data_IF_463795221625
#
_entry.id   IF_463795221625
#
_cell.length_a   1.000
_cell.length_b   1.000
_cell.length_c   1.000
_cell.angle_alpha   90.00
_cell.angle_beta   90.00
_cell.angle_gamma   90.00
#
_symmetry.space_group_name_H-M   'P 1'
#
loop_
_entity.id
_entity.type
_entity.pdbx_description
1 polymer ?
#
# COMPACT_ATOMS: atom_id res chain seq x y z
N UNK A 1 16.23 -22.17 -24.63
CA UNK A 1 17.25 -21.63 -24.81
C UNK A 1 16.81 -20.18 -24.01
N UNK A 2 16.90 -20.51 -22.98
CA UNK A 2 16.82 -19.09 -21.81
C UNK A 2 17.65 -19.11 -20.56
N UNK A 3 18.95 -19.59 -20.79
CA UNK A 3 19.83 -19.62 -19.72
C UNK A 3 21.36 -19.66 -20.17
N UNK A 4 21.73 -18.50 -20.54
CA UNK A 4 23.07 -18.09 -21.09
C UNK A 4 23.43 -16.44 -21.17
N UNK A 5 22.78 -15.59 -20.01
CA UNK A 5 22.73 -14.29 -20.14
C UNK A 5 23.84 -13.97 -18.54
N UNK A 6 23.19 -14.98 -17.64
CA UNK A 6 23.97 -14.34 -16.29
C UNK A 6 25.11 -15.00 -15.78
N UNK A 7 26.31 -15.09 -16.21
CA UNK A 7 27.56 -15.75 -15.90
C UNK A 7 28.66 -14.35 -16.54
N UNK A 8 28.25 -13.19 -16.35
CA UNK A 8 29.74 -12.16 -16.42
C UNK A 8 29.62 -11.00 -15.45
N UNK A 9 29.48 -11.25 -14.35
CA UNK A 9 29.41 -10.43 -12.83
C UNK A 9 30.27 -11.21 -11.98
N UNK A 10 31.39 -11.56 -12.25
CA UNK A 10 32.09 -11.95 -11.05
C UNK A 10 34.28 -12.39 -11.47
N UNK A 11 34.38 -11.18 -11.76
CA UNK A 11 35.95 -11.63 -12.11
C UNK A 11 36.20 -10.26 -10.68
N UNK A 12 37.16 -10.58 -9.78
CA UNK A 12 37.92 -9.54 -9.29
C UNK A 12 39.55 -10.20 -9.55
N UNK A 13 39.98 -8.90 -9.99
CA UNK A 13 41.28 -8.86 -10.02
C UNK A 13 42.10 -8.75 -11.50
N UNK A 14 41.71 -7.53 -11.50
CA UNK A 14 42.93 -6.49 -12.53
C UNK A 14 42.92 -5.24 -12.00
N UNK A 15 43.70 -4.73 -10.44
CA UNK A 15 44.72 -3.91 -10.31
C UNK A 15 45.94 -3.33 -11.09
N UNK A 16 45.68 -3.00 -11.95
CA UNK A 16 46.80 -2.59 -12.87
C UNK A 16 46.11 -0.87 -13.47
N UNK A 17 46.37 0.01 -12.63
CA UNK A 17 45.75 1.33 -13.14
C UNK A 17 45.83 1.97 -14.37
N UNK A 18 46.19 0.93 -15.42
CA UNK A 18 45.49 1.47 -16.90
C UNK A 18 44.26 0.78 -17.17
N UNK A 19 43.86 -0.30 -16.56
CA UNK A 19 42.76 -0.86 -17.12
C UNK A 19 41.38 -0.07 -16.40
N UNK A 20 41.44 0.89 -15.75
CA UNK A 20 40.10 1.32 -15.53
C UNK A 20 39.82 2.23 -16.23
N UNK A 21 41.31 3.27 -17.70
CA UNK A 21 40.88 4.41 -17.88
C UNK A 21 40.60 4.25 -19.04
N UNK A 22 40.88 3.09 -19.65
CA UNK A 22 40.26 2.32 -20.98
C UNK A 22 38.59 2.22 -20.92
N UNK A 23 38.50 1.55 -20.12
CA UNK A 23 37.22 1.43 -18.89
C UNK A 23 36.44 2.80 -19.33
N UNK A 24 36.43 3.59 -18.47
CA UNK A 24 36.07 5.18 -18.56
C UNK A 24 35.72 5.72 -20.08
N UNK A 25 37.16 5.65 -20.72
CA UNK A 25 37.22 5.91 -22.19
C UNK A 25 36.27 5.61 -22.89
N UNK A 26 36.48 4.22 -22.98
CA UNK A 26 34.71 3.04 -23.66
C UNK A 26 33.63 3.70 -23.80
N UNK A 27 33.54 3.68 -22.02
CA UNK A 27 31.88 4.00 -21.68
C UNK A 27 31.82 5.76 -22.26
N UNK A 28 32.77 6.80 -21.94
CA UNK A 28 32.58 8.23 -22.27
C UNK A 28 32.17 7.71 -24.16
N UNK A 29 32.96 7.00 -24.73
CA UNK A 29 32.56 7.22 -26.61
C UNK A 29 31.62 6.31 -26.82
N UNK A 30 31.13 5.77 -25.82
CA UNK A 30 29.55 5.04 -26.03
C UNK A 30 27.98 5.60 -25.76
N UNK A 31 29.07 6.61 -24.84
CA UNK A 31 27.64 7.73 -24.48
C UNK A 31 27.94 9.43 -25.25
N UNK A 32 28.78 9.03 -26.51
CA UNK A 32 28.71 10.12 -27.48
C UNK A 32 29.55 11.36 -27.07
N UNK A 33 29.88 11.39 -26.18
CA UNK A 33 30.81 12.37 -25.24
C UNK A 33 32.48 12.58 -26.00
N UNK A 34 32.94 11.30 -26.25
CA UNK A 34 34.12 11.68 -26.85
C UNK A 34 34.30 10.92 -27.56
N UNK A 35 34.80 11.57 -29.38
CA UNK A 35 34.84 10.50 -30.48
C UNK A 35 36.21 9.34 -30.14
N UNK A 36 36.43 8.41 -31.24
CA UNK A 36 37.10 7.85 -31.03
C UNK A 36 38.79 8.49 -31.32
N UNK A 37 38.48 9.78 -32.48
CA UNK A 37 39.67 10.20 -32.83
C UNK A 37 39.84 11.37 -31.84
N UNK A 38 39.29 11.94 -30.93
CA UNK A 38 39.55 13.03 -29.61
C UNK A 38 40.44 11.85 -28.47
N UNK A 39 40.04 10.94 -28.33
CA UNK A 39 40.43 9.67 -27.34
C UNK A 39 42.12 9.68 -27.84
N UNK A 40 42.35 9.03 -29.03
CA UNK A 40 43.29 8.81 -29.46
C UNK A 40 44.23 9.98 -29.74
N UNK A 41 43.85 11.19 -29.45
CA UNK A 41 44.71 12.43 -30.06
C UNK A 41 45.31 12.75 -28.34
N UNK A 42 43.84 12.82 -27.24
CA UNK A 42 44.78 13.08 -25.87
C UNK A 42 45.73 11.77 -25.30
N UNK A 43 45.46 10.70 -25.79
CA UNK A 43 46.38 9.32 -25.70
C UNK A 43 47.38 9.97 -25.95
N UNK A 44 48.00 10.32 -27.35
CA UNK A 44 49.14 10.74 -27.59
C UNK A 44 49.90 12.10 -26.79
N UNK A 45 49.06 13.05 -26.84
CA UNK A 45 49.18 14.00 -26.14
C UNK A 45 49.70 14.15 -24.73
N UNK A 46 49.12 12.54 -23.85
CA UNK A 46 49.45 12.64 -22.56
C UNK A 46 50.64 11.70 -22.49
N UNK A 47 51.15 11.12 -23.53
CA UNK A 47 52.27 10.27 -24.23
C UNK A 47 53.54 10.99 -24.67
N UNK A 48 53.12 11.89 -25.25
CA UNK A 48 54.63 12.58 -25.81
C UNK A 48 54.81 13.47 -24.99
N UNK A 49 54.18 13.76 -23.62
CA UNK A 49 54.67 14.90 -22.48
C UNK A 49 55.67 14.26 -21.69
N UNK A 50 57.21 13.52 -21.67
CA UNK A 50 58.02 13.12 -21.15
C UNK A 50 58.97 13.24 -22.12
N UNK A 51 59.76 14.64 -21.96
CA UNK A 51 61.42 14.26 -21.84
C UNK A 51 62.29 13.95 -21.19
N UNK A 52 63.22 12.94 -21.43
CA UNK A 52 64.34 12.81 -20.66
C UNK A 52 65.01 13.84 -19.77
N UNK A 53 64.82 13.78 -18.91
CA UNK A 53 65.88 14.72 -17.94
C UNK A 53 67.21 14.53 -18.13
N UNK A 54 67.56 16.21 -18.62
CA UNK A 54 69.20 16.18 -18.29
C UNK A 54 69.43 16.69 -16.85
N UNK A 55 70.39 16.10 -16.67
CA UNK A 55 71.05 16.03 -14.78
C UNK A 55 71.67 17.78 -14.73
N UNK A 56 71.84 17.79 -13.88
CA UNK A 56 72.18 18.73 -12.72
C UNK A 56 73.49 20.13 -13.82
N UNK A 57 73.23 21.44 -13.51
CA UNK A 57 73.66 22.41 -12.14
C UNK A 57 73.54 23.91 -12.65
N UNK A 58 72.85 24.62 -11.80
CA UNK A 58 73.47 26.17 -11.40
C UNK A 58 72.59 26.77 -10.74
N UNK A 59 73.14 27.43 -9.57
CA UNK A 59 72.57 27.64 -8.43
C UNK A 59 72.51 29.65 -8.67
N UNK A 60 71.28 29.59 -9.02
CA UNK A 60 70.79 30.93 -9.14
C UNK A 60 70.01 31.69 -8.04
N UNK A 61 69.71 33.05 -7.16
CA UNK A 61 68.91 33.13 -6.48
C UNK A 61 67.76 33.51 -6.12
N UNK A 62 67.21 33.86 -5.10
CA UNK A 62 65.49 34.21 -4.96
C UNK A 62 64.91 35.03 -5.80
N UNK A 63 63.73 34.81 -6.97
CA UNK A 63 62.95 35.68 -6.93
C UNK A 63 62.20 35.45 -5.90
N UNK A 64 61.09 36.56 -5.89
CA UNK A 64 60.05 36.74 -5.05
C UNK A 64 58.97 36.23 -5.05
N UNK A 65 57.79 35.62 -3.94
CA UNK A 65 56.56 34.61 -3.91
C UNK A 65 55.88 35.48 -4.82
N UNK A 66 55.78 34.37 -6.16
CA UNK A 66 54.45 34.50 -6.95
C UNK A 66 53.47 33.32 -5.94
N UNK A 67 52.07 34.38 -6.02
CA UNK A 67 51.26 33.27 -5.43
C UNK A 67 50.75 32.26 -6.27
N UNK A 68 51.55 31.28 -6.26
CA UNK A 68 51.08 30.00 -6.72
C UNK A 68 49.58 29.60 -6.38
N UNK A 69 48.90 30.22 -6.90
CA UNK A 69 47.26 30.37 -6.69
C UNK A 69 46.99 28.51 -7.48
N UNK A 70 46.94 27.64 -6.52
CA UNK A 70 47.12 26.63 -6.90
C UNK A 70 45.84 25.75 -7.79
N UNK A 71 46.65 25.74 -9.42
CA UNK A 71 45.66 25.58 -10.49
C UNK A 71 45.79 23.95 -9.91
N UNK A 72 44.75 23.16 -9.32
CA UNK A 72 44.25 21.96 -9.79
C UNK A 72 44.60 21.52 -11.34
N UNK A 73 45.52 20.77 -11.34
CA UNK A 73 45.90 19.79 -13.11
C UNK A 73 44.37 19.81 -14.16
N UNK A 74 44.79 19.83 -14.99
CA UNK A 74 44.14 20.02 -15.96
C UNK A 74 42.67 18.94 -16.15
N UNK A 75 43.36 18.22 -15.67
CA UNK A 75 42.53 16.78 -15.86
C UNK A 75 41.39 16.66 -14.11
N UNK A 76 41.67 17.49 -13.16
CA UNK A 76 40.65 17.26 -12.11
C UNK A 76 39.47 18.50 -12.39
N UNK A 77 39.86 19.73 -12.99
CA UNK A 77 39.06 20.60 -13.41
C UNK A 77 38.23 19.73 -14.40
N UNK A 78 38.39 18.94 -15.66
CA UNK A 78 37.86 18.51 -16.65
C UNK A 78 37.08 17.61 -15.58
N UNK A 79 37.33 16.76 -14.83
CA UNK A 79 36.76 15.55 -14.24
C UNK A 79 35.23 16.09 -13.17
N UNK A 80 35.21 17.23 -12.98
CA UNK A 80 34.44 18.32 -11.83
C UNK A 80 33.70 18.84 -12.89
N UNK A 81 33.99 19.33 -14.12
CA UNK A 81 33.14 19.73 -15.31
C UNK A 81 32.04 18.55 -15.66
N UNK A 82 32.89 17.59 -16.15
CA UNK A 82 31.94 16.49 -16.67
C UNK A 82 30.78 15.58 -15.45
N UNK A 83 31.47 15.76 -14.36
CA UNK A 83 30.90 15.28 -13.07
C UNK A 83 29.40 16.68 -12.83
N UNK A 84 29.33 18.10 -13.16
CA UNK A 84 28.48 18.83 -12.94
C UNK A 84 28.02 18.86 -14.29
N UNK A 85 28.06 18.49 -15.49
CA UNK A 85 27.40 17.90 -16.31
C UNK A 85 26.10 16.86 -16.11
N UNK A 86 27.50 15.77 -16.01
CA UNK A 86 26.42 14.66 -15.43
C UNK A 86 25.32 14.80 -14.45
N UNK A 87 25.82 15.51 -13.79
CA UNK A 87 24.25 16.00 -12.43
C UNK A 87 23.34 16.85 -13.39
N UNK A 88 23.59 17.78 -13.89
CA UNK A 88 22.73 18.51 -14.47
C UNK A 88 21.90 18.09 -15.38
N UNK A 89 22.27 16.50 -16.08
CA UNK A 89 21.36 16.13 -17.02
C UNK A 89 20.69 14.99 -16.35
N UNK A 90 21.12 14.60 -15.13
CA UNK A 90 20.29 13.59 -14.36
C UNK A 90 19.19 14.44 -13.71
N UNK A 91 19.56 15.39 -13.44
CA UNK A 91 18.42 16.20 -12.43
C UNK A 91 17.33 17.04 -13.57
N UNK A 92 17.96 17.09 -14.87
CA UNK A 92 16.89 17.15 -15.86
C UNK A 92 15.79 15.89 -16.46
N UNK A 93 16.42 14.70 -16.30
CA UNK A 93 16.27 13.58 -16.55
C UNK A 93 14.64 13.42 -16.30
N UNK A 94 13.76 12.80 -17.28
CA UNK A 94 12.29 12.42 -16.61
C UNK A 94 12.37 11.13 -16.99
N UNK A 95 12.24 10.30 -14.96
CA UNK A 95 12.63 8.82 -15.12
C UNK A 95 11.01 8.81 -15.32
N UNK A 96 10.99 7.32 -15.83
CA UNK A 96 9.52 6.61 -16.19
C UNK A 96 9.44 4.90 -15.68
N UNK A 97 8.90 4.78 -14.89
CA UNK A 97 8.63 3.24 -14.53
C UNK A 97 7.37 2.33 -14.65
N UNK A 98 7.72 1.75 -15.38
CA UNK A 98 6.13 0.31 -15.37
C UNK A 98 6.38 -0.66 -14.69
N UNK A 99 5.21 -1.29 -14.14
CA UNK A 99 5.35 -2.45 -13.86
C UNK A 99 4.46 -2.89 -13.59
N UNK A 100 3.93 -4.31 -13.09
CA UNK A 100 2.42 -4.79 -12.84
C UNK A 100 2.55 -6.08 -12.06
N UNK A 101 1.74 -6.14 -11.01
CA UNK A 101 1.48 -7.02 -9.95
C UNK A 101 0.01 -8.09 -10.49
N UNK A 102 0.49 -9.16 -11.07
CA UNK A 102 -0.41 -10.29 -11.12
C UNK A 102 -0.34 -11.37 -9.64
N UNK A 103 -1.94 -11.80 -9.40
CA UNK A 103 -1.88 -12.75 -8.08
C UNK A 103 -3.07 -13.54 -8.19
N UNK A 104 -2.71 -14.71 -8.39
CA UNK A 104 -3.59 -15.96 -8.18
C UNK A 104 -4.09 -16.80 -7.32
N UNK A 105 -4.90 -16.73 -6.27
CA UNK A 105 -5.24 -17.75 -5.27
C UNK A 105 -6.37 -18.38 -4.68
N UNK A 106 -6.02 -20.11 -4.68
CA UNK A 106 -7.14 -20.56 -4.16
C UNK A 106 -7.51 -20.65 -2.83
N UNK A 107 -8.45 -20.15 -2.25
CA UNK A 107 -9.30 -20.45 -0.98
C UNK A 107 -10.24 -21.77 -0.99
N UNK A 108 -9.92 -22.43 -0.03
CA UNK A 108 -11.01 -23.75 0.16
C UNK A 108 -11.38 -23.54 1.35
N UNK A 109 -12.08 -23.75 2.00
CA UNK A 109 -13.23 -23.60 3.23
C UNK A 109 -14.35 -24.66 3.22
N UNK A 110 -14.86 -25.56 4.46
CA UNK A 110 -16.00 -26.25 4.51
C UNK A 110 -17.15 -25.22 4.01
N UNK A 111 -16.85 -23.74 4.33
CA UNK A 111 -18.08 -22.98 4.28
C UNK A 111 -17.22 -21.72 4.72
N UNK A 112 -17.43 -20.89 3.45
CA UNK A 112 -17.03 -19.90 3.16
C UNK A 112 -18.25 -18.77 3.35
N UNK A 113 -19.19 -18.93 3.51
CA UNK A 113 -20.59 -18.46 4.26
C UNK A 113 -20.69 -18.52 6.01
N UNK A 114 -20.07 -17.66 6.61
CA UNK A 114 -19.79 -17.74 7.95
C UNK A 114 -21.30 -17.45 8.59
N UNK A 115 -22.40 -16.79 7.91
CA UNK A 115 -23.49 -16.67 7.77
C UNK A 115 -24.95 -17.37 7.81
N UNK A 116 -24.39 -18.43 6.99
CA UNK A 116 -24.72 -20.10 6.52
C UNK A 116 -24.39 -21.12 7.73
N UNK A 117 -25.50 -20.88 9.07
CA UNK A 117 -24.87 -21.75 9.82
C UNK A 117 -26.08 -23.14 9.25
N UNK A 118 -26.42 -23.55 8.32
CA UNK A 118 -26.85 -24.65 7.64
C UNK A 118 -25.70 -25.95 7.30
N UNK A 119 -24.64 -25.21 6.78
CA UNK A 119 -23.37 -26.16 6.72
C UNK A 119 -23.76 -26.33 5.01
N UNK A 120 -24.37 -26.42 4.69
CA UNK A 120 -25.12 -27.09 3.23
C UNK A 120 -23.78 -27.72 2.09
N UNK A 121 -23.11 -28.77 2.07
CA UNK A 121 -22.34 -29.71 1.81
C UNK A 121 -22.15 -29.41 0.30
N UNK A 122 -21.18 -28.93 -0.29
CA UNK A 122 -20.73 -28.58 -1.41
C UNK A 122 -21.36 -27.13 -1.95
N UNK A 123 -21.85 -25.99 -1.40
CA UNK A 123 -21.91 -25.17 -1.59
C UNK A 123 -20.98 -23.75 -1.20
N UNK A 124 -20.57 -23.11 -2.00
CA UNK A 124 -19.60 -22.29 -1.53
C UNK A 124 -17.94 -22.78 -0.75
N UNK A 125 -17.50 -23.89 -0.92
CA UNK A 125 -16.76 -24.77 -0.44
C UNK A 125 -14.91 -24.19 -1.03
N UNK A 126 -15.32 -23.54 -1.88
CA UNK A 126 -14.12 -22.93 -2.54
C UNK A 126 -14.00 -21.75 -3.59
N UNK A 127 -12.99 -20.75 -3.24
CA UNK A 127 -13.47 -19.86 -4.52
C UNK A 127 -11.72 -19.51 -5.23
N UNK A 128 -12.10 -19.38 -6.68
CA UNK A 128 -10.76 -18.61 -6.93
C UNK A 128 -10.46 -16.95 -6.85
N UNK A 129 -9.48 -16.41 -6.51
CA UNK A 129 -8.94 -15.05 -6.70
C UNK A 129 -8.10 -14.45 -7.66
N UNK A 130 -8.17 -13.56 -8.29
CA UNK A 130 -7.49 -13.24 -9.59
C UNK A 130 -7.42 -11.70 -9.45
N UNK A 131 -6.02 -11.06 -8.83
CA UNK A 131 -6.07 -9.48 -9.47
C UNK A 131 -4.32 -9.18 -10.08
N UNK A 132 -4.99 -8.07 -11.44
CA UNK A 132 -3.72 -7.29 -11.72
C UNK A 132 -3.79 -6.28 -11.50
N UNK A 133 -2.81 -5.66 -11.11
CA UNK A 133 -2.44 -4.04 -10.88
C UNK A 133 -1.29 -3.86 -11.56
N UNK A 134 -1.75 -3.10 -13.00
CA UNK A 134 -0.82 -2.67 -13.66
C UNK A 134 -0.37 -1.04 -13.23
N UNK A 135 0.98 -0.69 -12.86
CA UNK A 135 1.24 0.49 -12.28
C UNK A 135 2.26 1.27 -13.38
N UNK A 136 2.40 2.72 -13.55
CA UNK A 136 3.10 3.71 -13.95
C UNK A 136 3.48 4.99 -13.12
N UNK A 137 4.55 5.37 -13.36
CA UNK A 137 5.25 5.96 -12.58
C UNK A 137 5.74 7.36 -13.19
N UNK A 138 6.17 8.82 -13.12
CA UNK A 138 6.83 9.33 -13.48
C UNK A 138 7.31 10.09 -12.60
N UNK A 139 8.69 10.35 -12.23
CA UNK A 139 9.20 10.92 -11.39
C UNK A 139 10.35 12.11 -12.45
N UNK A 140 9.89 13.65 -12.02
CA UNK A 140 10.65 15.02 -12.26
C UNK A 140 11.67 15.08 -11.25
N UNK A 141 12.63 14.81 -11.34
CA UNK A 141 14.12 14.93 -10.20
C UNK A 141 13.97 16.62 -10.10
N UNK A 142 14.42 17.26 -10.82
CA UNK A 142 14.67 18.72 -10.79
C UNK A 142 13.55 19.58 -9.89
N UNK A 143 11.76 19.44 -10.11
CA UNK A 143 11.06 19.34 -8.86
C UNK A 143 10.58 18.99 -7.93
N UNK A 144 11.13 17.32 -7.83
CA UNK A 144 11.12 16.20 -6.82
C UNK A 144 9.46 16.04 -6.69
N UNK A 145 9.16 16.23 -7.80
CA UNK A 145 7.72 16.01 -8.07
C UNK A 145 7.80 14.05 -8.66
N UNK A 146 6.60 13.30 -8.03
CA UNK A 146 6.57 12.22 -8.60
C UNK A 146 4.74 11.85 -9.14
N UNK A 147 4.69 10.94 -10.26
CA UNK A 147 3.35 11.35 -10.52
C UNK A 147 2.95 9.81 -10.71
N UNK A 148 1.92 9.15 -9.72
CA UNK A 148 1.86 7.50 -9.88
C UNK A 148 0.05 7.39 -10.31
N UNK A 149 0.38 6.02 -11.39
CA UNK A 149 -1.44 5.34 -11.53
C UNK A 149 -1.04 3.99 -11.53
N UNK A 150 -2.27 3.57 -10.82
CA UNK A 150 -2.32 1.88 -10.64
C UNK A 150 -3.66 1.93 -10.91
N UNK A 151 -3.86 0.78 -12.47
CA UNK A 151 -4.85 0.30 -12.90
C UNK A 151 -5.47 -1.33 -11.85
N UNK A 152 -6.30 -1.53 -11.52
CA UNK A 152 -6.92 -2.59 -10.96
C UNK A 152 -7.62 -3.69 -11.73
N UNK A 153 -7.54 -4.77 -11.23
CA UNK A 153 -8.43 -6.03 -12.75
C UNK A 153 -8.66 -7.06 -10.93
N UNK A 154 -9.65 -7.31 -10.74
CA UNK A 154 -10.16 -7.98 -9.49
C UNK A 154 -11.27 -8.80 -10.28
N UNK A 155 -10.82 -10.03 -9.73
CA UNK A 155 -11.52 -11.38 -10.05
C UNK A 155 -11.48 -11.88 -8.72
N UNK A 156 -12.98 -12.34 -8.51
CA UNK A 156 -13.41 -13.68 -7.79
C UNK A 156 -14.15 -14.74 -8.26
N UNK A 157 -14.00 -15.94 -8.33
CA UNK A 157 -15.09 -17.00 -8.57
C UNK A 157 -15.43 -18.26 -7.73
N UNK A 158 -16.29 -18.69 -7.83
CA UNK A 158 -17.04 -19.56 -6.40
C UNK A 158 -17.08 -18.86 -5.38
N UNK A 159 -17.33 -19.81 -4.06
CA UNK A 159 -17.55 -19.41 -2.83
C UNK A 159 -18.89 -18.54 -2.44
N UNK A 160 -19.30 -17.32 -2.21
CA UNK A 160 -20.61 -16.73 -1.68
C UNK A 160 -20.99 -16.07 -2.66
N UNK A 161 -19.98 -15.41 -3.60
CA UNK A 161 -20.59 -14.24 -5.01
C UNK A 161 -19.74 -14.50 -6.01
N UNK A 162 -19.60 -14.23 -7.23
CA UNK A 162 -18.51 -13.93 -8.35
C UNK A 162 -18.74 -12.74 -8.37
N UNK A 163 -17.69 -12.21 -8.87
CA UNK A 163 -17.16 -10.64 -8.65
C UNK A 163 -16.13 -10.41 -9.82
N UNK A 164 -15.87 -9.36 -10.96
CA UNK A 164 -14.87 -9.34 -11.87
C UNK A 164 -15.16 -7.50 -12.21
N UNK A 165 -14.18 -6.66 -11.72
CA UNK A 165 -14.52 -5.21 -11.36
C UNK A 165 -13.14 -5.25 -11.77
N UNK A 166 -13.43 -3.55 -12.71
CA UNK A 166 -11.64 -2.72 -13.34
C UNK A 166 -11.73 -1.50 -12.09
N UNK A 167 -10.84 -1.01 -11.87
CA UNK A 167 -11.18 -0.02 -11.19
C UNK A 167 -9.74 0.60 -10.92
N UNK A 168 -9.90 2.06 -10.83
CA UNK A 168 -8.49 3.15 -10.56
C UNK A 168 -8.26 3.00 -9.03
N UNK A 169 -7.34 2.23 -8.97
CA UNK A 169 -6.51 1.73 -7.22
C UNK A 169 -5.99 2.48 -7.09
N UNK A 170 -4.49 3.14 -7.49
CA UNK A 170 -3.87 4.53 -7.40
C UNK A 170 -3.65 5.50 -8.19
N UNK A 171 -4.25 6.80 -7.85
CA UNK A 171 -3.58 7.70 -8.78
C UNK A 171 -3.37 9.01 -7.57
N UNK A 172 -2.37 9.98 -7.85
CA UNK A 172 -1.70 10.56 -7.05
C UNK A 172 -0.38 11.17 -7.49
N UNK A 173 -0.17 12.51 -7.27
CA UNK A 173 1.00 13.62 -6.81
C UNK A 173 1.57 13.73 -6.03
N UNK A 174 3.02 13.00 -5.77
CA UNK A 174 3.82 13.87 -4.75
C UNK A 174 4.77 14.58 -5.19
N UNK A 175 5.01 15.82 -3.95
CA UNK A 175 5.74 16.54 -4.06
C UNK A 175 6.54 16.37 -2.63
N UNK A 176 8.03 16.16 -3.46
CA UNK A 176 8.91 15.96 -1.99
C UNK A 176 9.69 16.96 -1.69
N UNK A 177 10.38 16.96 -0.68
CA UNK A 177 11.24 18.41 0.20
C UNK A 177 11.00 19.72 -0.36
N UNK A 178 9.73 19.86 0.01
CA UNK A 178 9.00 21.18 -1.20
C UNK A 178 10.02 23.00 -0.26
N UNK A 179 10.83 23.13 -1.60
CA UNK A 179 11.52 24.03 -1.04
C UNK A 179 12.62 23.62 -0.33
N UNK A 180 13.35 22.66 -0.60
CA UNK A 180 13.82 21.87 0.37
C UNK A 180 14.21 21.75 1.80
N UNK A 181 12.52 22.01 2.14
CA UNK A 181 12.06 21.62 3.33
C UNK A 181 11.65 20.58 3.78
N UNK A 182 11.74 20.16 4.64
CA UNK A 182 11.55 18.49 5.32
C UNK A 182 9.86 18.15 4.97
N UNK A 183 9.20 18.82 4.71
CA UNK A 183 8.01 18.88 4.21
C UNK A 183 7.88 18.19 2.97
N UNK A 184 6.61 17.47 2.82
CA UNK A 184 6.29 16.20 1.57
C UNK A 184 4.99 16.18 1.42
N UNK A 185 4.03 16.67 0.47
CA UNK A 185 2.94 16.26 0.46
C UNK A 185 2.72 15.32 -0.84
N UNK A 186 1.40 14.33 -0.87
CA UNK A 186 1.10 13.60 -1.34
C UNK A 186 -0.95 13.97 -1.63
N UNK A 187 -0.86 14.38 -2.75
CA UNK A 187 -2.50 14.46 -3.08
C UNK A 187 -3.18 13.32 -4.49
N UNK A 188 -4.56 13.07 -3.97
CA UNK A 188 -5.11 12.31 -5.37
C UNK A 188 -5.21 10.66 -3.91
N UNK A 189 -5.94 9.90 -4.63
CA UNK A 189 -5.94 8.42 -4.59
C UNK A 189 -4.90 7.53 -3.85
N UNK A 190 -4.36 6.92 -2.79
CA UNK A 190 -3.63 6.66 -2.17
C UNK A 190 -3.99 5.43 -1.18
N UNK A 191 -2.60 4.39 -1.34
CA UNK A 191 -3.10 3.85 0.07
C UNK A 191 -2.36 4.36 1.53
N UNK A 192 -3.04 4.03 2.73
CA UNK A 192 -2.53 4.58 4.02
C UNK A 192 -2.21 2.99 4.50
N UNK A 193 -0.88 2.91 4.65
CA UNK A 193 -0.19 2.20 5.40
C UNK A 193 0.41 2.49 6.92
N UNK A 194 0.08 2.09 7.76
CA UNK A 194 0.68 2.58 8.77
C UNK A 194 0.93 1.39 9.98
N UNK A 195 2.29 1.13 10.91
CA UNK A 195 2.73 0.27 11.25
C UNK A 195 2.84 -1.19 11.25
N UNK A 196 1.61 -1.41 12.47
CA UNK A 196 1.38 -3.14 11.74
C UNK A 196 0.27 -3.46 11.09
N UNK A 197 -0.25 -2.71 10.06
CA UNK A 197 -1.62 -2.22 8.86
C UNK A 197 -2.51 -2.74 10.27
N UNK A 198 -2.58 -2.62 11.51
CA UNK A 198 -3.87 -2.74 12.35
C UNK A 198 -5.03 -1.93 12.10
N UNK A 199 -4.61 -0.48 11.96
CA UNK A 199 -5.60 0.57 11.66
C UNK A 199 -5.66 1.49 10.46
N UNK A 200 -4.63 1.12 10.23
CA UNK A 200 -4.65 1.50 8.32
C UNK A 200 -3.39 0.73 7.85
N UNK A 201 -4.18 0.51 6.61
CA UNK A 201 -3.58 -0.75 5.86
C UNK A 201 -3.78 -0.84 4.79
N UNK A 202 -3.07 -1.46 3.52
CA UNK A 202 -3.84 -1.87 2.20
C UNK A 202 -4.92 -2.66 1.81
N UNK A 203 -5.02 -3.43 2.70
CA UNK A 203 -6.09 -5.20 2.88
C UNK A 203 -5.82 -5.67 1.69
N UNK A 204 -4.27 -5.96 1.56
CA UNK A 204 -3.78 -6.26 0.32
C UNK A 204 -4.05 -7.57 -0.14
N UNK A 205 -4.75 -8.24 0.36
CA UNK A 205 -5.14 -9.70 0.17
C UNK A 205 -6.24 -9.63 -0.63
N UNK A 206 -7.16 -8.64 -0.59
CA UNK A 206 -8.39 -8.48 -1.06
C UNK A 206 -9.00 -7.41 -2.30
N UNK A 207 -9.65 -6.89 -2.33
CA UNK A 207 -10.15 -5.73 -3.16
C UNK A 207 -9.09 -4.48 -3.08
N UNK A 208 -8.11 -4.57 -2.07
CA UNK A 208 -7.69 -3.46 -1.24
C UNK A 208 -8.41 -2.03 -0.74
N UNK A 209 -7.50 -1.27 -0.27
CA UNK A 209 -7.95 -0.13 1.01
C UNK A 209 -7.20 1.23 -0.19
N UNK A 210 -8.20 1.92 -0.45
CA UNK A 210 -7.04 3.69 -0.52
C UNK A 210 -8.18 4.60 -0.67
N UNK A 211 -7.29 5.39 -0.47
CA UNK A 211 -8.06 6.71 0.13
C UNK A 211 -7.87 7.97 -1.15
N UNK A 212 -8.63 8.31 -1.27
CA UNK A 212 -8.96 9.89 -1.97
C UNK A 212 -8.41 11.26 -0.48
N UNK A 213 -7.16 11.89 -1.04
CA UNK A 213 -7.52 12.76 -0.02
C UNK A 213 -5.58 13.49 -0.43
N UNK A 214 -5.67 14.07 0.97
CA UNK A 214 -4.27 14.40 1.06
C UNK A 214 -3.75 13.84 2.27
N UNK A 215 -2.24 13.81 2.11
CA UNK A 215 -1.00 13.45 3.22
C UNK A 215 0.02 14.58 3.43
N UNK A 216 0.06 15.10 4.44
CA UNK A 216 1.41 16.13 4.44
C UNK A 216 2.61 15.30 5.60
N UNK A 217 3.45 15.22 5.13
CA UNK A 217 4.52 14.76 5.81
C UNK A 217 5.71 15.62 5.88
N UNK A 218 5.75 15.60 7.41
CA UNK A 218 7.11 16.51 8.25
C UNK A 218 8.09 15.17 8.62
N UNK A 219 9.37 15.33 8.36
CA UNK A 219 10.56 14.46 8.55
C UNK A 219 11.62 15.58 9.10
N UNK A 220 12.05 16.11 9.59
CA UNK A 220 12.67 17.05 10.06
C UNK A 220 14.39 16.47 10.61
N UNK A 221 14.23 15.07 10.53
CA UNK A 221 15.44 14.20 10.75
C UNK A 221 15.34 12.66 10.44
N UNK A 222 16.12 12.34 10.29
CA UNK A 222 16.25 11.04 9.94
C UNK A 222 15.43 10.29 10.66
N UNK A 223 15.03 10.18 11.87
CA UNK A 223 14.87 9.48 12.88
C UNK A 223 13.37 9.93 13.47
N UNK A 224 12.83 11.07 12.54
CA UNK A 224 11.21 11.48 13.39
C UNK A 224 10.54 11.76 11.87
N UNK A 225 9.45 11.52 11.87
CA UNK A 225 8.62 11.43 10.74
C UNK A 225 7.08 11.55 11.45
N UNK A 226 6.75 13.10 10.69
CA UNK A 226 4.66 12.57 11.60
C UNK A 226 4.17 13.02 9.89
N UNK A 227 2.96 11.96 9.48
CA UNK A 227 2.06 12.26 8.64
C UNK A 227 1.10 12.45 9.54
N UNK A 228 0.51 13.88 8.34
CA UNK A 228 -0.98 14.30 8.45
C UNK A 228 -1.92 14.17 7.78
N UNK A 229 -2.71 13.44 7.63
CA UNK A 229 -3.70 12.96 6.81
C UNK A 229 -5.31 13.77 6.91
N UNK A 230 -6.22 13.95 5.62
CA UNK A 230 -7.43 14.08 5.46
C UNK A 230 -7.67 13.65 4.41
N UNK A 231 -8.47 12.38 4.34
CA UNK A 231 -8.83 11.63 3.05
C UNK A 231 -10.19 11.16 3.31
N UNK A 232 -10.77 10.65 2.45
CA UNK A 232 -12.24 10.00 2.01
C UNK A 232 -11.25 8.28 1.64
N UNK A 233 -12.34 7.87 2.69
CA UNK A 233 -12.30 6.29 1.37
C UNK A 233 -12.92 5.97 0.19
N UNK A 234 -12.17 5.92 -1.08
CA UNK A 234 -12.20 5.29 -2.19
C UNK A 234 -13.26 4.21 -1.95
N UNK A 235 -14.69 4.06 -2.90
CA UNK A 235 -15.25 3.32 -3.19
C UNK A 235 -14.48 2.27 -4.46
N UNK A 236 -14.10 1.00 -3.96
CA UNK A 236 -14.15 -0.11 -4.82
C UNK A 236 -14.95 -0.95 -5.33
N UNK A 237 -15.67 -1.06 -4.38
CA UNK A 237 -16.94 -2.13 -4.27
C UNK A 237 -18.31 -1.33 -4.04
N UNK A 238 -19.32 -2.06 -4.92
CA UNK A 238 -20.92 -1.66 -4.91
C UNK A 238 -20.58 -1.23 -3.03
N UNK A 239 -21.53 -0.40 -2.75
CA UNK A 239 -21.76 -0.64 -0.76
C UNK A 239 -20.63 -0.19 -0.30
N UNK A 240 -19.15 0.09 -0.84
CA UNK A 240 -18.21 0.57 0.43
C UNK A 240 -19.18 1.33 0.91
N UNK A 241 -18.60 2.00 2.08
CA UNK A 241 -18.84 2.93 2.90
C UNK A 241 -18.50 4.62 2.79
N UNK A 242 -19.49 5.58 2.75
CA UNK A 242 -18.63 6.70 2.48
C UNK A 242 -17.87 7.19 4.36
N UNK A 243 -16.15 6.87 4.26
CA UNK A 243 -15.51 7.10 5.34
C UNK A 243 -14.89 8.00 5.61
N UNK A 244 -14.82 9.17 6.01
CA UNK A 244 -13.75 10.45 6.02
C UNK A 244 -12.56 10.14 7.14
N UNK A 245 -11.58 10.08 7.27
CA UNK A 245 -10.66 10.40 7.60
C UNK A 245 -9.88 11.12 7.83
N UNK A 246 -9.55 11.71 9.16
CA UNK A 246 -8.89 12.71 9.45
C UNK A 246 -7.67 12.54 10.92
N UNK A 247 -6.54 12.95 10.87
CA UNK A 247 -5.30 12.64 11.86
C UNK A 247 -4.33 12.64 11.51
N UNK A 248 -3.18 12.39 12.54
CA UNK A 248 -1.55 12.48 12.73
C UNK A 248 -0.98 11.38 12.72
N UNK A 249 0.15 10.82 12.48
CA UNK A 249 0.98 9.32 13.15
C UNK A 249 2.62 10.28 12.96
N UNK A 250 2.96 9.83 13.72
CA UNK A 250 4.67 10.04 14.31
C UNK A 250 4.91 8.81 14.35
N UNK A 251 6.44 9.25 13.74
CA UNK A 251 7.24 7.54 13.97
C UNK A 251 8.28 8.08 14.90
N UNK A 252 9.40 7.71 15.90
CA UNK A 252 10.63 8.13 16.23
C UNK A 252 11.47 6.97 16.60
N UNK A 253 12.32 7.00 15.47
CA UNK A 253 13.35 6.12 15.70
C UNK A 253 14.28 6.59 16.72
N UNK A 254 14.38 6.15 18.34
CA UNK A 254 15.49 5.62 19.05
C UNK A 254 16.39 5.70 19.02
N UNK A 255 16.66 3.98 18.65
CA UNK A 255 17.55 3.72 18.26
C UNK A 255 17.56 2.94 17.21
N UNK A 256 18.91 2.09 16.74
CA UNK A 256 18.45 0.72 15.75
C UNK A 256 17.58 -0.41 16.50
N UNK A 257 16.54 -0.59 15.56
CA UNK A 257 15.22 -1.78 15.97
C UNK A 257 14.57 -1.02 16.81
N UNK A 258 14.62 0.09 17.82
CA UNK A 258 13.86 0.61 18.63
C UNK A 258 13.20 2.10 18.31
N UNK A 259 11.75 1.71 17.93
CA UNK A 259 10.75 2.66 17.45
C UNK A 259 9.74 2.88 18.40
N UNK A 260 9.23 4.29 18.56
CA UNK A 260 8.19 5.07 19.34
C UNK A 260 7.20 5.72 18.01
N UNK A 261 5.69 4.89 18.38
CA UNK A 261 5.12 5.64 17.18
C UNK A 261 3.75 5.96 17.94
N UNK A 262 3.14 6.80 17.79
CA UNK A 262 1.69 7.54 18.24
C UNK A 262 1.17 8.09 17.23
N UNK A 263 -0.12 7.92 17.32
CA UNK A 263 -1.30 8.51 16.34
C UNK A 263 -2.25 8.62 17.02
N UNK A 264 -2.76 9.35 16.61
CA UNK A 264 -4.39 10.45 17.20
C UNK A 264 -5.44 10.24 15.17
N UNK A 265 -6.20 9.62 15.05
CA UNK A 265 -7.55 9.41 14.07
C UNK A 265 -8.40 9.96 14.36
N UNK A 266 -9.47 10.85 13.94
CA UNK A 266 -10.94 11.15 13.96
C UNK A 266 -11.42 10.49 12.63
N UNK A 267 -12.46 9.93 12.69
CA UNK A 267 -13.18 9.19 11.68
C UNK A 267 -14.63 9.92 11.46
N UNK A 268 -15.26 10.63 10.93
CA UNK A 268 -16.94 10.37 10.65
C UNK A 268 -17.09 9.66 9.45
N UNK A 269 -18.15 8.75 9.76
CA UNK A 269 -18.83 8.01 9.12
C UNK A 269 -19.16 6.56 9.10
N UNK A 270 -20.03 6.67 8.18
CA UNK A 270 -20.67 4.96 8.50
C UNK A 270 -20.43 3.72 8.41
N UNK A 271 -19.97 2.81 9.58
CA UNK A 271 -19.53 1.86 9.09
C UNK A 271 -21.16 0.57 9.82
N UNK A 272 -21.63 -0.14 8.53
CA UNK A 272 -22.34 -0.78 8.48
C UNK A 272 -21.76 -1.98 9.83
N UNK A 273 -22.56 -2.08 10.85
CA UNK A 273 -21.80 -2.78 11.85
C UNK A 273 -22.16 -4.34 11.91
N UNK A 274 -22.93 -4.67 10.90
CA UNK A 274 -23.66 -5.77 10.31
C UNK A 274 -23.43 -6.08 8.93
N UNK A 275 -23.24 -7.54 8.11
CA UNK A 275 -23.43 -7.75 6.84
C UNK A 275 -24.81 -7.72 6.60
N UNK A 276 -26.08 -6.84 6.50
CA UNK A 276 -27.21 -7.03 5.35
C UNK A 276 -28.05 -6.87 6.42
N UNK A 277 -28.09 -6.94 7.85
CA UNK A 277 -29.49 -7.16 8.50
C UNK A 277 -29.89 -6.04 9.28
N UNK A 278 -29.08 -5.21 9.63
CA UNK A 278 -29.58 -4.00 10.60
C UNK A 278 -29.14 -2.51 10.44
N UNK A 279 -29.74 -2.36 8.91
CA UNK A 279 -29.57 -0.30 8.81
C UNK A 279 -29.60 0.26 9.87
N UNK A 280 -28.77 0.44 11.13
CA UNK A 280 -28.67 2.16 11.84
C UNK A 280 -29.34 2.51 11.47
N UNK A 281 -29.76 3.72 11.95
CA UNK A 281 -30.69 5.12 11.33
C UNK A 281 -28.89 5.82 11.08
N UNK A 282 -28.71 6.50 9.93
CA UNK A 282 -27.12 7.17 9.41
C UNK A 282 -26.81 8.03 9.62
N UNK A 283 -27.08 8.35 10.70
CA UNK A 283 -26.44 9.29 12.20
C UNK A 283 -24.88 9.21 12.30
N UNK A 284 -24.13 9.25 11.42
CA UNK A 284 -22.40 9.61 11.08
C UNK A 284 -22.02 9.42 12.13
N UNK A 285 -21.56 8.33 12.64
CA UNK A 285 -20.99 7.65 13.64
C UNK A 285 -19.31 8.56 13.71
N UNK A 286 -19.35 9.23 14.73
CA UNK A 286 -17.90 9.92 14.92
C UNK A 286 -16.97 9.13 16.12
N UNK A 287 -16.23 8.70 15.95
CA UNK A 287 -15.10 7.96 16.74
C UNK A 287 -13.47 8.55 16.85
N UNK A 288 -13.11 8.83 17.48
CA UNK A 288 -11.39 8.95 17.25
C UNK A 288 -10.90 7.72 18.28
N UNK A 289 -9.42 7.65 17.99
CA UNK A 289 -8.59 7.16 18.51
C UNK A 289 -7.28 7.48 19.13
N UNK A 290 -6.75 7.54 20.21
CA UNK A 290 -5.71 8.18 20.21
C UNK A 290 -4.66 7.01 20.70
N UNK A 291 -3.62 6.66 20.53
CA UNK A 291 -2.65 5.36 21.27
C UNK A 291 -1.02 5.90 20.97
N UNK A 292 -0.54 4.72 21.03
CA UNK A 292 1.05 4.81 21.17
C UNK A 292 1.51 3.25 20.93
N UNK A 293 2.46 3.10 19.95
CA UNK A 293 3.20 1.70 19.91
C UNK A 293 4.48 1.78 19.96
N UNK A 294 5.17 0.89 20.54
CA UNK A 294 6.82 0.08 20.42
C UNK A 294 6.50 -0.93 19.51
N UNK A 295 7.00 -0.79 18.44
CA UNK A 295 7.32 -2.20 17.94
C UNK A 295 9.22 -2.31 18.49
N UNK A 296 8.79 -3.97 18.95
CA UNK A 296 10.21 -3.97 19.87
C UNK A 296 10.40 -5.14 18.79
N UNK A 297 12.24 -5.44 18.08
CA UNK A 297 12.89 -5.64 17.29
C UNK A 297 13.33 -7.74 18.11
N UNK A 298 12.94 -7.35 19.09
CA UNK A 298 12.99 -8.57 20.23
C UNK A 298 12.78 -9.93 19.20
N UNK A 299 13.40 -10.48 18.71
CA UNK A 299 13.25 -12.07 18.46
C UNK A 299 12.44 -12.57 19.61
N UNK A 300 11.77 -12.99 19.53
CA UNK A 300 10.41 -13.91 19.99
C UNK A 300 9.95 -13.29 21.31
N UNK A 301 9.94 -11.35 21.47
CA UNK A 301 8.95 -10.52 22.58
C UNK A 301 7.59 -10.24 21.71
N UNK A 302 5.92 -10.16 22.73
CA UNK A 302 5.46 -9.69 22.27
C UNK A 302 4.83 -8.27 21.98
N UNK A 303 4.72 -7.82 21.00
CA UNK A 303 4.27 -6.37 20.83
C UNK A 303 3.34 -5.75 22.19
N UNK A 304 3.48 -4.61 22.43
CA UNK A 304 2.74 -4.12 23.51
C UNK A 304 1.88 -2.90 23.05
N UNK A 305 1.06 -2.75 23.06
CA UNK A 305 -0.09 -1.33 22.75
C UNK A 305 -1.02 -0.76 23.77
N UNK A 306 -0.97 0.41 23.74
CA UNK A 306 -2.30 0.89 25.00
C UNK A 306 -3.23 2.25 24.02
N UNK A 307 -4.20 2.04 24.41
CA UNK A 307 -5.16 2.04 23.63
C UNK A 307 -6.33 3.12 24.57
N UNK A 308 -6.56 3.50 24.06
CA UNK A 308 -7.95 4.54 24.47
C UNK A 308 -9.04 4.86 23.15
N UNK A 309 -10.07 4.62 23.90
CA UNK A 309 -10.78 5.26 22.58
C UNK A 309 -12.31 5.50 23.45
N UNK A 310 -12.83 6.84 22.76
CA UNK A 310 -13.90 7.45 23.62
C UNK A 310 -14.95 7.97 22.39
N UNK A 311 -16.23 7.29 21.86
CA UNK A 311 -16.57 7.78 21.09
C UNK A 311 -18.22 8.23 21.04
N UNK A 312 -18.66 9.47 20.79
CA UNK A 312 -19.81 10.11 21.18
C UNK A 312 -20.85 9.57 20.61
N UNK A 313 -21.75 8.50 20.84
CA UNK A 313 -23.00 8.10 20.41
C UNK A 313 -24.18 9.85 20.51
N UNK A 314 -24.10 9.95 19.62
CA UNK A 314 -25.06 10.88 19.77
C UNK A 314 -26.03 10.20 19.77
N UNK A 315 -26.99 9.83 21.07
CA UNK A 315 -28.76 9.43 21.19
C UNK A 315 -29.07 10.61 20.45
N UNK A 316 -29.49 9.47 19.31
CA UNK A 316 -31.22 10.62 18.80
C UNK A 316 -32.30 10.36 19.76
N UNK A 317 -32.26 11.79 20.69
CA UNK A 317 -33.33 12.27 20.98
C UNK A 317 -35.15 12.31 20.02
N UNK A 318 -35.67 11.09 20.22
CA UNK A 318 -36.92 11.19 19.96
C UNK A 318 -37.79 10.36 20.76
N UNK A 319 -38.72 10.59 20.71
CA UNK A 319 -40.03 10.58 21.73
C UNK A 319 -40.29 10.94 23.34
N UNK A 320 -39.85 12.24 23.99
CA UNK A 320 -40.56 12.54 24.83
C UNK A 320 -41.60 13.78 23.86
N UNK A 321 -42.59 13.66 23.40
CA UNK A 321 -43.60 14.66 23.55
C UNK A 321 -44.51 14.18 24.31
N UNK A 322 -44.08 15.13 25.31
CA UNK A 322 -45.16 15.37 27.13
C UNK A 322 -46.33 16.64 26.11
N UNK A 323 -47.27 16.02 25.68
CA UNK A 323 -48.56 16.20 25.69
C UNK A 323 -48.86 17.24 27.03
N UNK A 324 -49.26 18.54 26.88
CA UNK A 324 -49.34 19.24 27.47
C UNK A 324 -50.91 19.28 28.11
N UNK A 325 -50.79 18.86 29.26
CA UNK A 325 -52.08 18.76 30.03
C UNK A 325 -52.48 19.51 30.95
N UNK A 326 -53.04 20.46 30.72
CA UNK A 326 -54.05 21.49 32.05
C UNK A 326 -54.36 20.76 32.91
N UNK A 327 -54.69 20.94 33.89
CA UNK A 327 -54.99 20.46 35.10
C UNK A 327 -56.65 20.43 35.42
N UNK A 328 -57.56 19.12 35.54
CA UNK A 328 -59.03 19.23 36.44
C UNK A 328 -59.34 17.62 36.37
N UNK A 329 -59.23 17.27 37.59
CA UNK A 329 -60.35 16.71 38.56
C UNK A 329 -60.64 15.17 38.55
N UNK A 330 -60.19 14.21 39.41
CA UNK A 330 -61.73 13.41 39.43
C UNK A 330 -61.01 12.12 39.62
N UNK A 331 -60.69 11.13 41.08
CA UNK A 331 -61.10 10.12 40.97
C UNK A 331 -60.83 8.69 41.10
N UNK A 332 -60.38 8.42 41.88
CA UNK A 332 -60.48 6.54 42.20
C UNK A 332 -59.54 5.33 41.17
N UNK A 333 -58.77 4.68 42.44
CA UNK A 333 -58.37 3.40 42.68
C UNK A 333 -58.73 2.01 41.45
N UNK A 334 -57.31 1.65 41.64
CA UNK A 334 -57.11 0.13 41.83
C UNK A 334 -55.93 -0.08 41.65
N UNK A 335 -55.42 -0.70 42.23
CA UNK A 335 -53.74 -1.37 41.82
C UNK A 335 -54.13 -2.86 41.18
N UNK A 336 -53.54 -3.54 41.23
CA UNK A 336 -53.50 -4.64 40.50
C UNK A 336 -51.72 -4.80 40.55
N UNK A 337 -51.18 -5.93 41.20
CA UNK A 337 -50.27 -6.78 41.45
C UNK A 337 -49.58 -7.97 40.22
N UNK A 338 -48.68 -7.11 39.49
CA UNK A 338 -47.88 -8.55 38.28
C UNK A 338 -47.37 -9.82 39.14
N UNK A 339 -47.77 -11.00 38.97
CA UNK A 339 -47.69 -11.84 38.99
C UNK A 339 -46.52 -12.97 38.42
N UNK A 340 -45.74 -13.33 37.93
CA UNK A 340 -44.35 -14.44 37.32
C UNK A 340 -45.07 -15.84 37.36
N UNK A 341 -45.24 -16.29 36.28
CA UNK A 341 -45.31 -17.50 36.26
C UNK A 341 -44.67 -18.62 35.11
N UNK A 342 -44.04 -19.06 35.28
CA UNK A 342 -43.32 -19.95 34.82
C UNK A 342 -43.41 -20.71 33.14
N UNK A 343 -42.63 -21.27 32.66
CA UNK A 343 -42.84 -21.99 31.51
C UNK A 343 -43.33 -23.71 31.62
N UNK A 344 -44.40 -24.20 30.43
CA UNK A 344 -43.89 -25.72 31.26
C UNK A 344 -43.69 -26.23 30.01
N UNK A 345 -42.99 -27.43 30.33
CA UNK A 345 -42.02 -28.59 29.67
C UNK A 345 -42.82 -29.24 28.23
N UNK A 346 -41.81 -29.15 27.55
CA UNK A 346 -42.18 -30.42 26.19
C UNK A 346 -42.53 -31.88 26.30
N UNK A 347 -43.50 -33.11 26.29
CA UNK A 347 -43.74 -33.97 26.17
C UNK A 347 -43.35 -34.17 24.60
N UNK A 348 -43.18 -35.95 24.77
CA UNK A 348 -42.31 -36.35 23.08
C UNK A 348 -43.69 -37.09 22.39
N UNK A 349 -43.56 -37.10 21.26
CA UNK A 349 -44.43 -37.35 20.44
C UNK A 349 -44.37 -39.40 19.77
N UNK A 350 -46.33 -39.66 19.84
CA UNK A 350 -46.22 -41.18 19.99
C UNK A 350 -46.96 -41.43 17.92
N UNK A 351 -46.18 -42.24 17.90
CA UNK A 351 -46.55 -42.40 16.05
C UNK A 351 -48.08 -43.22 16.05
N UNK A 352 -48.26 -42.88 14.68
CA UNK A 352 -49.60 -43.41 13.61
C UNK A 352 -50.45 -42.68 13.11
N UNK A 353 -50.90 -42.02 11.82
CA UNK A 353 -52.16 -43.16 11.23
C UNK A 353 -51.90 -42.60 9.80
N UNK A 354 -52.01 -43.39 9.19
CA UNK A 354 -52.18 -43.36 7.55
C UNK A 354 -52.84 -42.53 6.74
N UNK A 355 -52.01 -42.29 5.22
CA UNK A 355 -52.60 -41.51 4.41
C UNK A 355 -52.78 -42.52 3.11
N UNK A 356 -54.03 -42.10 2.81
CA UNK A 356 -54.79 -42.44 1.29
C UNK A 356 -53.77 -42.07 0.09
N UNK A 357 -53.62 -42.60 -0.78
CA UNK A 357 -53.46 -41.98 -2.46
C UNK A 357 -54.16 -40.88 -2.53
N UNK A 358 -53.82 -39.78 -3.31
CA UNK A 358 -54.40 -39.03 -4.50
C UNK A 358 -53.71 -39.41 -5.92
N UNK A 359 -53.96 -39.66 -6.64
CA UNK A 359 -54.08 -39.47 -7.99
C UNK A 359 -53.69 -38.12 -8.42
N UNK A 360 -52.14 -38.25 -9.34
CA UNK A 360 -52.16 -37.12 -10.03
C UNK A 360 -51.68 -37.75 -11.23
N UNK A 361 -52.57 -37.69 -12.70
CA UNK A 361 -52.02 -37.70 -13.80
C UNK A 361 -50.97 -37.77 -14.78
N UNK A 362 -50.65 -38.61 -14.92
CA UNK A 362 -49.46 -38.35 -16.58
C UNK A 362 -49.34 -36.87 -17.33
N UNK A 363 -48.33 -36.40 -17.70
CA UNK A 363 -47.63 -35.81 -19.40
C UNK A 363 -46.32 -35.75 -19.18
N UNK A 364 -45.32 -36.89 -19.82
CA UNK A 364 -44.57 -36.07 -20.38
C UNK A 364 -43.51 -35.09 -21.04
N UNK A 365 -42.57 -35.11 -20.31
CA UNK A 365 -41.24 -33.97 -20.73
C UNK A 365 -40.19 -34.87 -21.28
N UNK A 366 -39.86 -35.21 -22.41
CA UNK A 366 -38.39 -35.47 -23.18
C UNK A 366 -36.97 -35.03 -22.79
N UNK A 367 -36.83 -36.52 -21.89
CA UNK A 367 -35.18 -36.55 -22.26
C UNK A 367 -34.42 -35.72 -22.94
N UNK A 368 -33.75 -35.12 -23.00
CA UNK A 368 -32.34 -35.23 -23.47
C UNK A 368 -30.85 -34.61 -22.68
N UNK A 369 -30.14 -35.77 -22.78
CA UNK A 369 -29.03 -36.25 -21.83
C UNK A 369 -27.88 -35.47 -22.11
N UNK A 370 -26.99 -35.28 -21.62
CA UNK A 370 -25.20 -34.71 -21.78
C UNK A 370 -24.30 -35.69 -21.28
N UNK A 371 -23.76 -36.23 -22.08
CA UNK A 371 -22.37 -37.51 -21.81
C UNK A 371 -21.69 -36.47 -20.71
N UNK A 372 -21.31 -37.51 -20.29
CA UNK A 372 -19.96 -36.96 -19.23
C UNK A 372 -18.88 -38.36 -19.85
N UNK A 373 -18.00 -37.24 -19.78
CA UNK A 373 -16.45 -38.02 -20.41
C UNK A 373 -15.58 -37.80 -19.12
N UNK A 374 -15.16 -38.67 -18.48
CA UNK A 374 -14.87 -39.20 -17.22
C UNK A 374 -13.40 -39.23 -17.94
N UNK A 375 -12.51 -38.10 -17.46
CA UNK A 375 -10.75 -38.06 -17.57
C UNK A 375 -10.25 -38.69 -16.22
N UNK A 376 -9.49 -40.12 -16.32
CA UNK A 376 -8.95 -40.44 -15.27
C UNK A 376 -7.31 -39.28 -15.00
N UNK A 377 -6.98 -38.93 -13.62
CA UNK A 377 -5.98 -38.00 -13.51
C UNK A 377 -4.83 -39.37 -12.98
N UNK A 378 -4.10 -39.91 -13.61
CA UNK A 378 -2.65 -40.68 -13.40
C UNK A 378 -1.82 -40.10 -12.37
N UNK A 379 -1.60 -40.54 -11.30
CA UNK A 379 -0.65 -40.12 -10.21
C UNK A 379 1.03 -39.74 -10.42
N UNK A 380 1.61 -38.81 -10.88
CA UNK A 380 3.25 -39.08 -10.40
C UNK A 380 3.76 -37.75 -9.90
#
# INVERSE_FOLDING_TARGET
MLLSVLSALACPSLTTAGASDEALALLLIKKGILTQEEYEALKKEIEGVVPPAPAMAARQPAAPPVDTESAAPPVDRLRDEVRDELKRRDEGSVKIDAGAQIRVRGDFARNQNFTDFTFTPGASEGQALERIRPRASIELPASKVRLVTQGQWYGRRGGVEEREDLDLYQAYIEWNDILDSPVSIRAGRQELVYGSTFFLGANDFYNGLTWDGLKLTLAPGADFTVDAVGVTMATLNPGDPDIYLAGVYATWRAAEGHALEGYFFYNAGFYPVSHGEVTLPSDGHRWFTLGARVPDALAGSTTSSSRWFSGEASRARTAAEVMTSEPGEGTRSSGTRFRWRGSPASSAPTPGDRATPSRSTARTASSTAPCSTTIPWSET
#
